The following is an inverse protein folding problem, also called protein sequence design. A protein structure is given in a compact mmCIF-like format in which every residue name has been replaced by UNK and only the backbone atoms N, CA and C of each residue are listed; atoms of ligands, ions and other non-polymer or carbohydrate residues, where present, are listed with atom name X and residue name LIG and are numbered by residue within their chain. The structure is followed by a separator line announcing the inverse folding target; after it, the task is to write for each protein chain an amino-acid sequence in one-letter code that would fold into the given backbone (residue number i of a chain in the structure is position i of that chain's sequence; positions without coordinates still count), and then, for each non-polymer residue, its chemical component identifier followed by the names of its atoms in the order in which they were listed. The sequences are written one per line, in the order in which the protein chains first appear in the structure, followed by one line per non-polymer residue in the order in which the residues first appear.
data_IF_329336969846
#
_entry.id   IF_329336969846
#
_cell.length_a   1.000
_cell.length_b   1.000
_cell.length_c   1.000
_cell.angle_alpha   90.00
_cell.angle_beta   90.00
_cell.angle_gamma   90.00
#
_symmetry.space_group_name_H-M   'P 1'
#
loop_
_entity.id
_entity.type
_entity.pdbx_description
1 polymer ?
#
# COMPACT_ATOMS: atom_id res chain seq x y z
N UNK A 1 -11.91 -7.70 11.31
CA UNK A 1 -11.72 -6.62 11.80
C UNK A 1 -11.68 -5.53 10.62
N UNK A 2 -11.63 -4.62 10.47
CA UNK A 2 -11.38 -3.19 10.07
C UNK A 2 -10.95 -1.89 10.93
N UNK A 3 -10.19 -1.19 10.05
CA UNK A 3 -9.35 0.27 10.36
C UNK A 3 -8.41 0.47 9.54
N UNK A 4 -7.62 1.78 10.04
CA UNK A 4 -7.32 2.64 8.78
C UNK A 4 -6.02 2.50 9.53
N UNK A 5 -4.92 3.67 8.43
CA UNK A 5 -3.62 4.04 8.59
C UNK A 5 -3.47 5.04 7.25
N UNK A 6 -2.17 5.47 7.61
CA UNK A 6 -2.05 6.48 6.64
C UNK A 6 -1.05 5.83 5.55
N UNK A 7 -1.40 6.54 4.84
CA UNK A 7 -0.96 5.26 2.99
C UNK A 7 0.74 5.49 2.90
N UNK A 8 0.75 6.69 3.38
CA UNK A 8 2.19 6.79 3.25
C UNK A 8 3.61 6.42 4.69
N UNK A 9 2.86 5.99 5.68
CA UNK A 9 3.45 5.64 6.74
C UNK A 9 3.93 3.87 6.46
N UNK A 10 5.08 4.11 5.53
CA UNK A 10 5.82 2.73 4.94
C UNK A 10 5.95 1.65 5.98
N UNK A 11 6.12 2.17 7.76
CA UNK A 11 6.98 1.30 8.55
C UNK A 11 5.03 0.62 9.28
N UNK A 12 4.06 1.29 9.09
CA UNK A 12 3.03 0.80 9.58
C UNK A 12 1.82 0.13 8.38
N UNK A 13 2.16 0.33 6.75
CA UNK A 13 2.17 -0.94 6.05
C UNK A 13 2.53 -1.85 5.99
N UNK A 14 4.05 -2.05 6.13
CA UNK A 14 5.14 -3.50 6.86
C UNK A 14 4.06 -4.42 7.87
N UNK A 15 3.96 -3.69 8.64
CA UNK A 15 2.96 -3.93 10.02
C UNK A 15 2.17 -5.13 9.77
N UNK A 16 1.01 -3.78 9.29
CA UNK A 16 -0.50 -4.16 8.69
C UNK A 16 -0.32 -5.57 7.49
N UNK A 17 0.33 -4.96 6.76
CA UNK A 17 0.12 -6.18 5.09
C UNK A 17 1.25 -7.22 5.41
N UNK A 18 2.19 -7.24 6.01
CA UNK A 18 3.46 -8.05 5.65
C UNK A 18 3.51 -9.09 7.37
N UNK A 19 3.15 -8.11 8.37
CA UNK A 19 3.71 -8.71 9.67
C UNK A 19 2.39 -9.36 10.28
N UNK A 20 1.41 -8.86 10.16
CA UNK A 20 -0.41 -9.13 10.65
C UNK A 20 -0.66 -10.07 9.52
N UNK A 21 -0.46 -9.83 8.23
CA UNK A 21 -0.90 -10.16 6.94
C UNK A 21 -2.49 -9.84 6.28
N UNK A 22 -2.85 -8.36 7.22
CA UNK A 22 -3.98 -7.53 6.89
C UNK A 22 -4.26 -7.38 5.26
N UNK A 23 -5.13 -7.34 4.29
CA UNK A 23 -5.19 -6.81 3.18
C UNK A 23 -5.98 -5.58 3.37
N UNK A 24 -5.04 -4.90 2.39
CA UNK A 24 -5.69 -3.43 2.08
C UNK A 24 -6.84 -3.36 0.95
N UNK A 25 -7.85 -2.45 1.63
CA UNK A 25 -9.25 -2.76 0.75
C UNK A 25 -9.93 -1.59 -0.31
N UNK A 26 -9.25 -0.57 0.53
CA UNK A 26 -9.94 0.89 -0.42
C UNK A 26 -8.96 2.10 0.46
N UNK A 27 -8.73 3.13 -0.48
CA UNK A 27 -8.14 4.45 -0.26
C UNK A 27 -9.13 4.90 0.60
N UNK A 28 -9.16 6.04 1.04
CA UNK A 28 -9.99 7.13 1.44
C UNK A 28 -9.33 8.57 1.43
N UNK A 29 -9.61 9.38 0.69
CA UNK A 29 -8.93 10.35 0.86
C UNK A 29 -9.78 11.62 1.85
N UNK A 30 -8.31 12.73 2.50
CA UNK A 30 -9.24 13.29 3.77
C UNK A 30 -10.47 12.39 4.48
N UNK A 31 -9.75 11.55 5.03
CA UNK A 31 -11.27 10.94 5.69
C UNK A 31 -11.37 11.61 6.69
N UNK A 32 -10.89 12.36 7.44
CA UNK A 32 -11.55 13.56 8.69
C UNK A 32 -11.76 14.66 8.32
N UNK A 33 -12.23 14.82 7.07
CA UNK A 33 -12.84 16.01 6.33
C UNK A 33 -11.73 17.06 6.73
N UNK A 34 -10.43 16.41 6.85
CA UNK A 34 -9.25 17.76 6.42
C UNK A 34 -8.12 17.30 5.80
N UNK A 35 -7.45 18.09 5.13
CA UNK A 35 -6.39 17.75 4.26
C UNK A 35 -5.45 17.13 4.81
N UNK A 36 -4.95 16.26 3.88
CA UNK A 36 -3.75 15.10 4.14
C UNK A 36 -4.42 14.25 5.24
N UNK A 37 -5.05 13.90 5.67
CA UNK A 37 -6.07 12.99 6.23
C UNK A 37 -6.34 11.72 5.49
N UNK A 38 -5.50 11.03 4.47
CA UNK A 38 -5.56 10.14 3.92
C UNK A 38 -6.03 9.10 4.58
N UNK A 39 -6.19 8.18 4.12
CA UNK A 39 -6.39 6.75 4.96
C UNK A 39 -6.24 5.09 4.15
N UNK A 40 -5.65 4.04 4.25
CA UNK A 40 -5.38 3.02 3.30
C UNK A 40 -6.80 2.15 4.88
N UNK A 41 -7.65 2.04 4.24
CA UNK A 41 -8.59 0.40 4.91
C UNK A 41 -7.99 -0.72 5.07
N UNK A 42 -7.68 -1.15 5.70
CA UNK A 42 -7.37 -2.78 5.60
C UNK A 42 -8.27 -3.02 6.35
N UNK A 43 -8.64 -4.85 6.18
CA UNK A 43 -9.14 -5.74 6.52
C UNK A 43 -9.10 -6.94 6.82
N UNK A 44 -8.79 -7.35 8.09
CA UNK A 44 -8.19 -8.38 8.61
C UNK A 44 -8.94 -9.83 9.52
N UNK A 45 -9.01 -10.94 8.40
CA UNK A 45 -10.20 -11.81 8.67
C UNK A 45 -8.69 -12.81 9.88
N UNK A 46 -9.92 -12.65 10.92
CA UNK A 46 -9.68 -13.50 12.38
C UNK A 46 -9.86 -14.94 12.36
N UNK A 47 -10.67 -15.82 11.64
CA UNK A 47 -10.84 -16.66 11.82
C UNK A 47 -10.28 -17.53 10.19
N UNK A 48 -9.71 -17.02 9.86
CA UNK A 48 -9.31 -17.80 8.39
C UNK A 48 -8.19 -18.43 9.33
N UNK A 49 -8.59 -19.93 9.41
CA UNK A 49 -7.66 -21.08 9.97
C UNK A 49 -6.49 -21.56 9.46
N UNK A 50 -6.15 -21.22 7.89
CA UNK A 50 -5.21 -21.49 7.54
C UNK A 50 -4.20 -20.28 6.79
N UNK A 51 -4.69 -19.03 7.43
CA UNK A 51 -3.82 -17.98 6.96
C UNK A 51 -1.86 -18.32 7.52
N UNK A 52 -1.34 -18.07 6.42
CA UNK A 52 -0.02 -18.45 6.39
C UNK A 52 0.79 -16.80 6.80
N UNK A 53 1.40 -17.20 8.70
CA UNK A 53 2.04 -16.44 8.91
C UNK A 53 2.56 -15.24 8.51
N UNK A 54 3.30 -15.79 7.42
CA UNK A 54 4.00 -14.50 6.37
C UNK A 54 3.82 -14.71 5.20
N UNK A 55 3.46 -14.03 4.17
CA UNK A 55 3.32 -14.30 2.89
C UNK A 55 4.47 -14.31 2.27
N UNK A 56 4.94 -15.01 1.74
CA UNK A 56 6.02 -14.15 0.70
C UNK A 56 5.66 -13.50 -0.45
N UNK A 57 6.45 -12.59 -0.41
CA UNK A 57 6.53 -11.76 -1.86
C UNK A 57 7.27 -12.25 -2.73
N UNK A 58 7.09 -12.08 -3.43
CA UNK A 58 8.40 -11.86 -5.03
C UNK A 58 9.21 -11.09 -4.90
N UNK A 59 10.22 -11.02 -5.65
CA UNK A 59 11.49 -9.70 -4.90
C UNK A 59 10.80 -8.74 -6.07
N UNK A 60 10.79 -7.40 -5.53
CA UNK A 60 10.10 -6.20 -6.04
C UNK A 60 11.14 -5.70 -6.85
N UNK A 61 10.42 -4.96 -8.35
CA UNK A 61 11.45 -4.41 -9.59
C UNK A 61 11.91 -3.10 -8.54
N UNK A 62 13.34 -3.19 -8.98
CA UNK A 62 13.88 -1.94 -8.90
C UNK A 62 13.35 -0.88 -9.51
N UNK A 63 13.01 0.11 -8.30
CA UNK A 63 12.01 1.44 -8.10
C UNK A 63 12.58 2.43 -7.18
N UNK A 64 12.63 3.59 -7.63
CA UNK A 64 12.99 4.70 -6.36
C UNK A 64 12.16 5.80 -6.89
N UNK A 65 12.64 7.34 -6.39
CA UNK A 65 11.67 8.36 -6.15
C UNK A 65 11.12 8.46 -7.42
N UNK A 66 11.66 8.82 -8.22
CA UNK A 66 10.94 9.11 -9.70
C UNK A 66 9.87 8.05 -9.73
N UNK A 67 9.38 6.73 -9.43
CA UNK A 67 8.81 6.24 -9.14
C UNK A 67 7.37 6.32 -8.33
N UNK A 68 8.10 6.93 -7.26
CA UNK A 68 6.33 7.34 -6.26
C UNK A 68 5.17 7.62 -6.39
N UNK A 69 4.24 6.97 -5.92
CA UNK A 69 2.88 7.00 -6.07
C UNK A 69 2.32 6.37 -7.33
N UNK A 70 3.51 5.40 -8.32
CA UNK A 70 2.64 4.66 -9.81
C UNK A 70 2.75 3.81 -9.25
N UNK A 71 2.15 3.28 -10.09
CA UNK A 71 1.93 1.39 -10.63
C UNK A 71 2.93 1.33 -11.51
N UNK A 72 3.83 -0.06 -10.59
CA UNK A 72 4.82 -0.67 -11.89
C UNK A 72 3.95 -2.06 -11.75
N UNK A 73 3.25 -2.59 -12.86
CA UNK A 73 3.02 -4.03 -13.32
C UNK A 73 4.61 -5.06 -13.00
N UNK A 74 4.46 -6.15 -12.13
CA UNK A 74 5.44 -7.02 -12.37
C UNK A 74 5.01 -8.12 -11.98
N UNK A 75 5.49 -9.41 -11.92
CA UNK A 75 5.63 -10.92 -11.46
C UNK A 75 3.97 -11.33 -11.39
N UNK A 76 2.94 -10.63 -11.93
CA UNK A 76 1.70 -11.10 -11.76
C UNK A 76 0.96 -10.25 -10.92
N UNK A 77 1.48 -9.01 -10.78
CA UNK A 77 0.78 -7.99 -9.65
C UNK A 77 0.78 -6.59 -10.36
N UNK A 78 0.99 -5.57 -9.07
CA UNK A 78 1.05 -4.34 -8.96
C UNK A 78 1.97 -3.99 -8.14
N UNK A 79 3.44 -3.30 -8.31
CA UNK A 79 3.78 -2.48 -7.27
C UNK A 79 3.94 -0.87 -7.08
N UNK A 80 3.71 -0.23 -6.08
CA UNK A 80 3.92 0.94 -5.79
C UNK A 80 4.42 1.55 -4.99
N UNK A 81 5.48 2.21 -5.50
CA UNK A 81 6.47 2.56 -4.37
C UNK A 81 6.01 3.67 -3.87
N UNK A 82 6.37 3.76 -2.27
CA UNK A 82 6.44 5.32 -2.01
C UNK A 82 7.35 5.46 -0.68
N UNK A 83 7.98 6.64 -0.33
CA UNK A 83 8.92 7.30 0.45
C UNK A 83 8.92 6.74 1.68
N UNK A 84 9.87 6.41 2.71
CA UNK A 84 10.51 5.67 3.84
C UNK A 84 10.53 7.18 4.96
N UNK A 85 10.83 8.29 4.18
CA UNK A 85 10.55 9.53 5.11
C UNK A 85 9.22 10.58 4.17
N UNK A 86 8.38 10.48 4.12
CA UNK A 86 7.74 11.35 3.77
C UNK A 86 7.53 12.35 4.04
N UNK A 87 7.83 13.26 5.57
CA UNK A 87 8.11 14.47 6.02
C UNK A 87 9.53 15.08 5.56
N UNK A 88 10.55 14.51 4.45
CA UNK A 88 11.11 15.36 4.47
C UNK A 88 11.40 16.37 2.74
N UNK A 89 10.09 15.63 1.98
CA UNK A 89 9.41 16.21 1.10
C UNK A 89 8.62 17.40 1.47
N UNK A 90 8.66 18.30 0.39
CA UNK A 90 8.27 19.58 0.21
C UNK A 90 6.80 19.65 0.52
N UNK A 91 5.98 21.01 0.21
CA UNK A 91 4.59 20.03 0.28
C UNK A 91 4.14 20.38 -1.44
N UNK A 92 5.11 20.57 -2.27
CA UNK A 92 4.63 20.40 -3.50
C UNK A 92 4.87 18.61 -3.99
N UNK A 93 5.86 18.70 -3.56
CA UNK A 93 6.31 17.19 -4.09
C UNK A 93 5.40 16.44 -2.69
N UNK A 94 4.83 16.36 -2.06
CA UNK A 94 4.16 15.75 -1.13
C UNK A 94 2.62 15.71 -1.61
N UNK A 95 2.62 16.51 -2.10
CA UNK A 95 0.57 17.19 -2.89
C UNK A 95 0.60 16.49 -3.97
N UNK A 96 1.73 16.21 -4.84
CA UNK A 96 1.83 15.48 -6.35
C UNK A 96 2.08 13.77 -5.89
N UNK A 97 2.97 13.57 -4.65
CA UNK A 97 3.03 12.17 -4.82
C UNK A 97 1.76 11.33 -3.98
N UNK A 98 0.78 12.25 -2.99
CA UNK A 98 -0.19 12.18 -2.50
C UNK A 98 -1.59 12.03 -3.32
N UNK A 99 -1.66 12.70 -4.34
CA UNK A 99 -2.44 12.21 -5.83
C UNK A 99 -1.90 11.55 -6.32
N UNK A 100 -1.11 11.31 -6.64
CA UNK A 100 -0.47 10.23 -7.93
C UNK A 100 -0.85 8.93 -7.15
N UNK A 101 -0.41 8.69 -5.78
CA UNK A 101 -0.87 7.54 -4.83
C UNK A 101 -2.20 7.10 -4.87
N UNK A 102 -3.03 8.26 -4.33
CA UNK A 102 -5.02 8.25 -4.40
C UNK A 102 -5.39 7.72 -5.86
N UNK A 103 -4.95 8.02 -6.81
CA UNK A 103 -5.01 7.07 -8.49
C UNK A 103 -4.58 6.34 -8.56
N UNK A 104 -3.35 5.70 -8.19
CA UNK A 104 -3.11 4.40 -8.39
C UNK A 104 -3.70 3.70 -7.41
N UNK A 105 -3.59 3.34 -6.15
CA UNK A 105 -4.58 2.77 -5.32
C UNK A 105 -5.60 2.72 -5.94
N UNK A 106 -6.58 3.83 -5.56
CA UNK A 106 -7.88 3.38 -6.05
C UNK A 106 -8.39 3.05 -7.27
N UNK A 107 -7.51 3.46 -8.29
CA UNK A 107 -7.41 2.78 -9.36
C UNK A 107 -7.43 1.07 -9.45
N UNK A 108 -6.85 0.47 -8.46
CA UNK A 108 -6.34 -1.07 -7.96
C UNK A 108 -7.40 -1.53 -7.47
N UNK A 109 -7.79 -0.85 -6.55
CA UNK A 109 -8.99 -1.42 -5.53
C UNK A 109 -10.28 -1.68 -6.81
N UNK A 110 -10.61 -0.17 -7.79
CA UNK A 110 -11.58 -0.89 -8.48
C UNK A 110 -11.96 -1.91 -9.26
N UNK A 111 -10.42 -2.52 -9.84
CA UNK A 111 -9.91 -3.48 -10.64
C UNK A 111 -10.41 -5.01 -9.85
N UNK A 112 -10.71 -4.79 -8.47
CA UNK A 112 -10.96 -6.25 -7.52
C UNK A 112 -9.33 -6.28 -7.11
N UNK A 113 -8.24 -5.07 -7.27
CA UNK A 113 -7.15 -5.97 -6.14
C UNK A 113 -7.51 -5.35 -5.16
N UNK A 114 -6.12 -5.87 -4.40
CA UNK A 114 -6.13 -5.67 -2.89
C UNK A 114 -4.48 -5.69 -2.62
N UNK A 115 -4.10 -4.89 -1.51
CA UNK A 115 -2.95 -4.87 -1.08
C UNK A 115 -2.25 -5.94 0.03
N UNK A 116 -1.47 -6.77 -0.41
CA UNK A 116 -1.30 -7.60 0.12
C UNK A 116 -0.07 -7.86 0.91
N UNK A 117 0.66 -7.09 0.73
CA UNK A 117 2.30 -6.55 1.15
C UNK A 117 2.71 -5.36 1.10
N UNK A 118 3.95 -5.22 2.06
CA UNK A 118 4.92 -4.07 2.20
C UNK A 118 5.93 -4.46 2.29
N UNK A 119 7.02 -3.97 1.88
CA UNK A 119 8.40 -4.18 2.14
C UNK A 119 9.42 -2.87 1.69
N UNK A 120 10.27 -2.22 2.67
CA UNK A 120 11.77 -1.73 1.59
C UNK A 120 12.35 -2.27 0.97
N UNK A 121 12.60 -1.42 0.11
CA UNK A 121 13.55 -1.20 -1.42
C UNK A 121 14.93 -1.20 -0.60
N UNK A 122 15.38 0.35 0.16
CA UNK A 122 16.54 0.98 0.30
C UNK A 122 16.01 1.99 1.40
N UNK A 123 16.61 2.68 1.97
CA UNK A 123 17.24 3.69 2.12
C UNK A 123 16.13 5.00 1.97
N UNK A 124 15.50 5.24 1.25
CA UNK A 124 14.77 6.06 0.83
C UNK A 124 13.24 5.72 0.12
N UNK A 125 13.11 4.13 -0.29
CA UNK A 125 12.05 3.91 -1.10
C UNK A 125 11.44 2.42 -0.16
N UNK A 126 10.20 2.48 -0.49
CA UNK A 126 9.33 1.03 -0.08
C UNK A 126 8.49 0.97 -0.81
N UNK A 127 7.72 -0.44 -1.26
CA UNK A 127 7.11 -0.68 -2.22
C UNK A 127 5.65 -0.93 -1.40
N UNK A 128 4.28 -1.01 -2.15
CA UNK A 128 3.69 -1.87 -1.70
C UNK A 128 3.17 -2.96 -2.63
N UNK A 129 2.42 -4.11 -2.77
CA UNK A 129 2.11 -5.04 -3.55
C UNK A 129 0.53 -5.29 -3.63
N UNK A 130 -0.01 -4.66 -4.83
CA UNK A 130 -1.44 -5.18 -4.90
C UNK A 130 -1.33 -6.88 -5.95
N UNK A 131 -2.29 -7.12 -5.92
CA UNK A 131 -2.53 -8.74 -6.75
C UNK A 131 -4.09 -8.76 -6.43
N UNK A 132 -4.88 -9.39 -7.63
CA UNK A 132 -6.23 -9.80 -7.66
C UNK A 132 -6.86 -10.19 -6.38
N UNK A 133 -8.02 -10.29 -6.06
CA UNK A 133 -8.29 -10.72 -4.65
C UNK A 133 -8.24 -11.80 -4.89
N UNK A 134 -7.74 -12.86 -4.37
CA UNK A 134 -8.23 -14.54 -4.54
C UNK A 134 -9.71 -14.59 -3.99
N UNK A 135 -10.49 -15.27 -5.01
CA UNK A 135 -11.70 -15.90 -4.58
C UNK A 135 -11.93 -16.80 -3.28
N UNK A 136 -12.59 -16.04 -2.28
CA UNK A 136 -13.13 -17.25 -1.28
C UNK A 136 -14.07 -18.02 -2.01
N UNK A 137 -12.80 -19.68 -2.62
CA UNK A 137 -14.00 -20.49 -2.87
C UNK A 137 -15.05 -20.81 -1.83
#
# INVERSE_FOLDING_TARGET
MRWTFDPLLSRNAHFNLSSLGAVGIAYERDYYARPDTDRLVVSWDLDAADRPTRRSLPVPPVLGPDDWGRAVAADGGTWIAIPTRPGALDAEERAVLRRDLERTMTAAFRRGDVLVGATRLDDETAVYRATPREGTA
#
